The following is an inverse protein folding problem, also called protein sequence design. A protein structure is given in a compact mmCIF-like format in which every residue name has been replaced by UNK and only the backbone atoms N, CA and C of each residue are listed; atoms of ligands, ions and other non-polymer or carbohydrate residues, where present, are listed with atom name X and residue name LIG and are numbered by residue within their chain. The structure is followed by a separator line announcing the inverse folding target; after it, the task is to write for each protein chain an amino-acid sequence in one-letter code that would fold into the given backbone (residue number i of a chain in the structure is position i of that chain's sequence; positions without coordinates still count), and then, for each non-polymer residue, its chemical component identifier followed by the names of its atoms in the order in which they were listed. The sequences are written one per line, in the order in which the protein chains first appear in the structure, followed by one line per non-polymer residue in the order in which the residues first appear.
data_IF_263977682591
#
_entry.id   IF_263977682591
#
_cell.length_a   1.000
_cell.length_b   1.000
_cell.length_c   1.000
_cell.angle_alpha   90.00
_cell.angle_beta   90.00
_cell.angle_gamma   90.00
#
_symmetry.space_group_name_H-M   'P 1'
#
loop_
_entity.id
_entity.type
_entity.pdbx_description
1 polymer ?
#
# COMPACT_ATOMS: atom_id res chain seq x y z
N UNK A 1 -40.53 -36.96 -27.08
CA UNK A 1 -39.73 -35.72 -27.81
C UNK A 1 -40.61 -34.12 -27.28
N UNK A 2 -40.98 -34.02 -26.82
CA UNK A 2 -41.82 -32.63 -26.34
C UNK A 2 -41.89 -32.10 -24.60
N UNK A 3 -40.72 -32.14 -24.01
CA UNK A 3 -40.74 -31.80 -22.86
C UNK A 3 -39.52 -30.41 -22.82
N UNK A 4 -38.48 -30.29 -23.76
CA UNK A 4 -37.59 -29.29 -23.84
C UNK A 4 -38.46 -27.87 -24.43
N UNK A 5 -39.43 -27.86 -24.95
CA UNK A 5 -40.08 -26.57 -25.44
C UNK A 5 -40.54 -25.69 -25.03
N UNK A 6 -40.63 -26.26 -23.33
CA UNK A 6 -41.39 -25.34 -22.37
C UNK A 6 -40.50 -24.58 -21.26
N UNK A 7 -38.88 -24.65 -21.13
CA UNK A 7 -38.35 -24.36 -20.19
C UNK A 7 -37.87 -22.79 -20.59
N UNK A 8 -38.58 -22.00 -19.79
CA UNK A 8 -38.24 -20.73 -19.52
C UNK A 8 -36.97 -20.01 -19.84
N UNK A 9 -36.48 -19.21 -20.67
CA UNK A 9 -34.94 -19.10 -20.37
C UNK A 9 -34.63 -18.48 -19.06
N UNK A 10 -33.66 -18.76 -18.29
CA UNK A 10 -33.24 -18.35 -17.25
C UNK A 10 -33.27 -16.71 -17.06
N UNK A 11 -33.10 -16.26 -15.99
CA UNK A 11 -33.42 -14.51 -16.02
C UNK A 11 -32.06 -13.84 -16.47
N UNK A 12 -32.29 -12.84 -17.17
CA UNK A 12 -31.32 -12.06 -17.84
C UNK A 12 -30.31 -11.64 -16.95
N UNK A 13 -29.00 -11.67 -16.12
CA UNK A 13 -28.43 -11.05 -14.70
C UNK A 13 -28.54 -9.63 -15.25
N UNK A 14 -28.81 -8.70 -14.47
CA UNK A 14 -29.49 -7.79 -14.98
C UNK A 14 -27.97 -7.10 -13.64
N UNK A 15 -27.23 -6.37 -14.99
CA UNK A 15 -25.70 -5.92 -13.90
C UNK A 15 -25.86 -4.73 -13.78
N UNK A 16 -25.88 -4.07 -12.36
CA UNK A 16 -25.94 -2.87 -12.07
C UNK A 16 -24.67 -2.63 -11.70
N UNK A 17 -24.42 -1.27 -11.92
CA UNK A 17 -23.24 -0.30 -11.47
C UNK A 17 -23.05 -0.03 -10.23
N UNK A 18 -21.79 -0.35 -9.83
CA UNK A 18 -21.55 -0.32 -8.33
C UNK A 18 -21.06 1.23 -7.95
N UNK A 19 -22.28 1.24 -7.25
CA UNK A 19 -22.26 2.29 -6.12
C UNK A 19 -20.55 2.57 -5.22
N UNK A 20 -19.83 3.47 -5.79
CA UNK A 20 -18.56 3.29 -4.66
C UNK A 20 -18.55 3.83 -3.21
N UNK A 21 -20.10 4.73 -2.49
CA UNK A 21 -20.20 5.33 -1.77
C UNK A 21 -21.26 4.68 -0.86
N UNK A 22 -21.90 3.51 -1.32
CA UNK A 22 -23.14 2.85 -0.88
C UNK A 22 -22.76 1.42 -0.92
N UNK A 23 -22.17 0.86 -1.60
CA UNK A 23 -21.98 -0.69 -2.21
C UNK A 23 -20.27 -0.98 -1.20
N UNK A 24 -19.41 -0.21 -1.78
CA UNK A 24 -17.75 -0.39 -0.91
C UNK A 24 -18.48 -0.86 1.09
N UNK A 25 -18.85 -0.09 1.18
CA UNK A 25 -19.64 -0.47 2.81
C UNK A 25 -19.95 -1.93 2.91
N UNK A 26 -20.32 -2.49 1.97
CA UNK A 26 -21.45 -3.42 2.51
C UNK A 26 -20.18 -4.93 1.65
N UNK A 27 -19.41 -4.51 0.64
CA UNK A 27 -18.81 -5.19 0.07
C UNK A 27 -17.30 -5.82 0.50
N UNK A 28 -17.60 -7.13 0.94
CA UNK A 28 -16.14 -7.68 1.64
C UNK A 28 -14.96 -7.89 0.45
N UNK A 29 -13.97 -6.68 0.53
CA UNK A 29 -13.11 -6.96 -0.34
C UNK A 29 -12.19 -8.28 -0.13
N UNK A 30 -11.78 -8.94 -1.21
CA UNK A 30 -11.00 -9.97 -0.82
C UNK A 30 -9.07 -9.74 -0.48
N UNK A 31 -8.69 -10.13 0.45
CA UNK A 31 -7.33 -9.54 0.45
C UNK A 31 -6.69 -9.39 0.10
N UNK A 32 -6.53 -9.91 -1.60
CA UNK A 32 -6.11 -9.38 -2.90
C UNK A 32 -6.89 -7.96 -3.59
N UNK A 33 -7.81 -7.95 -3.25
CA UNK A 33 -8.70 -6.37 -3.74
C UNK A 33 -7.91 -5.61 -2.70
N UNK A 34 -7.24 -5.67 -1.33
CA UNK A 34 -7.13 -4.70 -0.54
C UNK A 34 -5.39 -4.43 -0.59
N UNK A 35 -5.12 -5.43 -0.93
CA UNK A 35 -3.44 -5.64 -1.41
C UNK A 35 -3.51 -4.34 -3.02
N UNK A 36 -4.24 -5.01 -3.96
CA UNK A 36 -4.12 -4.12 -4.94
C UNK A 36 -4.35 -2.78 -4.64
N UNK A 37 -5.62 -2.58 -4.03
CA UNK A 37 -5.85 -0.79 -3.74
C UNK A 37 -4.41 -0.31 -3.29
N UNK A 38 -4.09 -0.60 -2.09
CA UNK A 38 -3.02 -0.43 -1.16
C UNK A 38 -1.54 0.12 -2.14
N UNK A 39 -1.47 -0.79 -2.75
CA UNK A 39 -0.09 -0.54 -3.75
C UNK A 39 -0.49 0.41 -4.72
N UNK A 40 -1.45 0.80 -4.88
CA UNK A 40 -1.99 1.82 -5.86
C UNK A 40 -1.59 3.13 -5.26
N UNK A 41 -2.56 3.53 -4.04
CA UNK A 41 -2.03 4.42 -2.95
C UNK A 41 -0.78 4.62 -2.29
N UNK A 42 -0.08 3.50 -2.34
CA UNK A 42 1.31 3.69 -1.86
C UNK A 42 2.44 4.27 -2.71
N UNK A 43 1.93 3.79 -4.08
CA UNK A 43 2.44 4.67 -5.01
C UNK A 43 1.94 5.83 -5.45
N UNK A 44 0.66 6.41 -4.93
CA UNK A 44 0.62 8.24 -5.05
C UNK A 44 1.37 9.05 -3.77
N UNK A 45 1.38 7.84 -2.80
CA UNK A 45 2.04 8.44 -1.61
C UNK A 45 3.31 9.05 -2.00
N UNK A 46 4.40 8.18 -2.13
CA UNK A 46 5.55 7.98 -3.12
C UNK A 46 5.42 9.36 -3.95
N UNK A 47 4.90 9.62 -4.89
CA UNK A 47 4.78 10.31 -5.59
C UNK A 47 4.46 11.63 -5.17
N UNK A 48 3.15 11.76 -4.44
CA UNK A 48 3.28 13.37 -3.77
C UNK A 48 4.01 13.61 -2.40
N UNK A 49 4.62 12.78 -1.93
CA UNK A 49 5.68 12.93 -1.01
C UNK A 49 6.78 13.34 -1.72
N UNK A 50 7.66 12.83 -2.77
CA UNK A 50 8.45 13.18 -3.77
C UNK A 50 9.56 14.27 -3.55
N UNK A 51 8.86 15.70 -3.24
CA UNK A 51 9.55 16.77 -2.92
C UNK A 51 10.33 16.52 -1.66
N UNK A 52 9.46 16.29 -0.55
CA UNK A 52 9.93 15.49 0.89
C UNK A 52 10.90 14.96 0.46
N UNK A 53 11.19 13.84 -0.05
CA UNK A 53 12.22 12.30 -0.37
C UNK A 53 13.05 13.23 -0.47
N UNK A 54 12.88 13.81 -2.14
CA UNK A 54 14.71 14.34 -2.66
C UNK A 54 15.32 15.88 -1.95
N UNK A 55 14.40 16.00 -0.93
CA UNK A 55 15.00 17.48 0.56
C UNK A 55 15.65 16.47 1.21
N UNK A 56 15.03 15.00 1.62
CA UNK A 56 15.42 14.29 2.84
C UNK A 56 16.75 13.60 2.15
N UNK A 57 17.12 13.32 0.93
CA UNK A 57 18.25 12.81 0.39
C UNK A 57 19.39 13.81 0.31
N UNK A 58 19.03 15.38 -0.33
CA UNK A 58 20.19 16.25 -0.62
C UNK A 58 20.13 16.81 1.10
N UNK A 59 19.96 16.97 2.25
CA UNK A 59 19.76 17.35 3.28
C UNK A 59 20.77 16.24 3.98
N UNK A 60 20.67 15.24 3.89
CA UNK A 60 21.31 13.98 4.64
C UNK A 60 22.81 13.78 3.84
N UNK A 61 22.85 13.74 2.66
CA UNK A 61 24.06 13.77 2.18
C UNK A 61 24.88 14.99 1.53
N UNK A 62 24.50 16.11 1.76
CA UNK A 62 25.91 16.88 1.10
C UNK A 62 26.09 17.51 2.24
N UNK A 63 26.54 17.68 3.73
CA UNK A 63 27.38 18.31 4.24
C UNK A 63 26.83 17.80 5.95
N UNK A 64 28.44 17.73 6.78
CA UNK A 64 27.87 17.83 8.23
C UNK A 64 26.70 18.55 9.12
N UNK A 65 26.85 19.85 8.68
CA UNK A 65 25.95 20.37 8.88
C UNK A 65 24.27 20.76 8.53
N UNK A 66 24.34 20.24 6.99
CA UNK A 66 22.85 19.70 6.57
C UNK A 66 22.35 18.84 7.30
N UNK A 67 23.44 17.41 7.30
CA UNK A 67 22.94 16.07 8.61
C UNK A 67 22.51 16.91 9.57
N UNK A 68 22.88 17.94 10.57
CA UNK A 68 22.47 17.84 11.36
C UNK A 68 21.46 18.85 11.58
N UNK A 69 20.79 19.72 10.47
CA UNK A 69 19.37 19.91 10.29
C UNK A 69 18.94 19.57 10.03
N UNK A 70 19.28 18.21 9.01
CA UNK A 70 18.05 17.39 8.77
C UNK A 70 18.02 16.50 10.19
N UNK A 71 18.38 16.09 11.01
CA UNK A 71 18.34 15.68 12.31
C UNK A 71 18.15 16.83 12.69
N UNK A 72 17.72 17.66 13.13
CA UNK A 72 17.11 18.44 13.80
C UNK A 72 15.50 18.49 13.43
N UNK A 73 15.40 18.50 12.37
CA UNK A 73 13.77 18.30 11.60
C UNK A 73 12.79 17.46 12.33
N UNK A 74 13.51 15.83 12.49
CA UNK A 74 12.94 14.76 13.25
C UNK A 74 13.20 15.23 14.81
N UNK A 75 13.74 15.69 15.24
CA UNK A 75 13.73 15.80 16.86
C UNK A 75 12.76 17.58 17.27
N UNK A 76 13.42 18.48 16.98
CA UNK A 76 12.93 19.98 17.47
C UNK A 76 11.55 19.75 16.18
N UNK A 77 11.56 19.60 14.98
CA UNK A 77 10.67 19.88 14.15
C UNK A 77 10.70 21.01 13.21
N UNK A 78 9.99 21.64 12.83
CA UNK A 78 10.26 23.05 11.72
C UNK A 78 9.23 24.07 12.22
N UNK A 79 9.15 25.46 12.60
CA UNK A 79 7.89 26.42 12.86
C UNK A 79 7.25 25.67 14.01
N UNK A 80 5.69 25.61 13.70
CA UNK A 80 4.72 25.01 14.23
C UNK A 80 4.64 23.84 14.22
N UNK A 81 5.29 22.88 13.37
CA UNK A 81 5.08 21.67 13.48
C UNK A 81 5.85 20.62 14.13
N UNK A 82 5.62 20.19 15.35
CA UNK A 82 6.98 18.91 16.13
C UNK A 82 7.69 17.88 15.74
N UNK A 83 8.67 17.66 15.73
CA UNK A 83 9.40 16.35 15.33
C UNK A 83 9.34 15.28 15.00
N UNK A 84 7.80 14.95 15.83
CA UNK A 84 6.93 13.40 15.97
C UNK A 84 6.48 13.58 13.94
N UNK A 85 5.76 14.92 14.02
CA UNK A 85 4.85 15.09 12.56
C UNK A 85 5.87 13.95 11.62
N UNK A 86 7.17 14.92 10.94
CA UNK A 86 8.09 14.45 10.29
C UNK A 86 8.35 13.02 10.80
N UNK A 87 8.72 12.57 11.62
CA UNK A 87 8.52 11.22 12.31
C UNK A 87 7.10 10.65 11.39
N UNK A 88 6.59 10.95 11.67
CA UNK A 88 5.36 10.43 11.28
C UNK A 88 5.05 9.68 9.73
N UNK A 89 5.17 11.52 9.10
CA UNK A 89 5.50 11.53 7.41
C UNK A 89 6.72 10.29 6.77
N UNK A 90 7.95 10.20 7.74
CA UNK A 90 8.55 9.15 7.14
C UNK A 90 8.41 8.04 7.71
N UNK A 91 7.69 7.49 8.43
CA UNK A 91 7.16 6.15 8.67
C UNK A 91 5.83 5.65 7.68
N UNK A 92 4.90 6.78 6.95
CA UNK A 92 4.36 6.60 6.00
C UNK A 92 4.69 6.24 4.54
N UNK A 93 6.28 7.04 4.11
CA UNK A 93 6.90 6.93 3.28
C UNK A 93 7.73 5.45 3.18
N UNK A 94 8.32 5.05 4.99
CA UNK A 94 8.78 3.77 4.81
C UNK A 94 7.86 2.82 4.52
N UNK A 95 6.68 2.65 5.09
CA UNK A 95 5.78 2.00 4.91
C UNK A 95 4.77 1.66 2.97
N UNK A 96 4.91 2.88 2.22
CA UNK A 96 4.33 3.14 1.33
C UNK A 96 5.92 2.43 0.35
N UNK A 97 6.66 2.47 0.47
CA UNK A 97 7.92 2.05 -0.13
C UNK A 97 7.92 0.40 -0.09
N UNK A 98 8.10 0.06 1.03
CA UNK A 98 8.20 -1.31 1.33
C UNK A 98 6.59 -2.30 1.13
N UNK A 99 5.44 -1.38 1.03
CA UNK A 99 4.16 -1.82 0.51
C UNK A 99 4.40 -2.01 -1.03
N UNK A 100 4.34 -1.15 -1.44
CA UNK A 100 4.60 -1.21 -3.04
C UNK A 100 5.66 -1.66 -3.74
N UNK A 101 7.14 -2.09 -3.11
CA UNK A 101 7.95 -2.75 -3.63
C UNK A 101 7.23 -4.24 -3.71
N UNK A 102 6.96 -4.94 -2.12
CA UNK A 102 6.48 -6.15 -2.11
C UNK A 102 5.39 -6.35 -2.95
N UNK A 103 4.22 -6.06 -3.03
CA UNK A 103 3.14 -5.92 -3.91
C UNK A 103 3.87 -6.49 -5.21
N UNK A 104 4.26 -5.07 -5.59
CA UNK A 104 4.99 -4.80 -7.07
C UNK A 104 5.95 -5.99 -7.59
N UNK A 105 6.46 -7.01 -6.70
CA UNK A 105 7.01 -7.88 -6.75
C UNK A 105 5.83 -9.23 -6.89
N UNK A 106 5.24 -9.09 -6.28
CA UNK A 106 4.16 -10.43 -6.31
C UNK A 106 3.48 -10.02 -7.59
N UNK A 107 2.60 -9.08 -8.23
CA UNK A 107 2.40 -8.50 -9.32
C UNK A 107 3.35 -9.09 -10.47
N UNK A 108 4.45 -9.04 -10.25
CA UNK A 108 5.65 -9.54 -11.22
C UNK A 108 5.64 -11.32 -11.47
N UNK A 109 5.21 -11.21 -10.41
CA UNK A 109 5.15 -12.92 -10.25
C UNK A 109 4.06 -13.33 -11.06
N UNK A 110 2.92 -12.90 -10.35
CA UNK A 110 1.62 -13.59 -11.22
C UNK A 110 2.06 -13.10 -12.87
N UNK A 111 2.48 -11.91 -13.53
CA UNK A 111 2.37 -12.10 -14.87
C UNK A 111 3.33 -13.02 -15.40
N UNK A 112 4.36 -13.55 -15.02
CA UNK A 112 5.44 -14.29 -15.36
C UNK A 112 4.71 -16.79 -15.18
N UNK A 113 4.19 -15.85 -14.36
CA UNK A 113 3.73 -17.80 -13.62
C UNK A 113 2.47 -17.80 -13.52
N UNK A 114 1.96 -18.96 -14.93
CA UNK A 114 0.80 -19.06 -14.99
C UNK A 114 0.08 -19.88 -13.55
N UNK A 115 0.93 -20.74 -12.74
CA UNK A 115 0.62 -21.37 -11.75
C UNK A 115 0.36 -20.36 -10.36
N UNK A 116 0.73 -18.86 -10.70
CA UNK A 116 0.37 -18.14 -9.73
C UNK A 116 -1.31 -17.29 -9.60
N UNK A 117 -1.77 -17.61 -10.96
CA UNK A 117 -2.93 -17.31 -11.05
C UNK A 117 -4.31 -17.65 -10.45
N UNK A 118 -3.83 -18.46 -9.47
CA UNK A 118 -4.90 -19.36 -8.57
C UNK A 118 -5.65 -18.41 -7.08
N UNK A 119 -6.62 -18.71 -7.06
CA UNK A 119 -7.77 -17.64 -6.19
C UNK A 119 -6.76 -18.29 -4.90
N UNK A 120 -6.42 -19.20 -4.48
CA UNK A 120 -5.38 -19.52 -3.57
C UNK A 120 -3.99 -18.91 -3.38
N UNK A 121 -3.56 -19.12 -4.21
CA UNK A 121 -2.10 -18.09 -4.14
C UNK A 121 -2.73 -16.94 -4.23
N UNK A 122 -3.54 -16.11 -4.88
CA UNK A 122 -3.91 -14.69 -5.03
C UNK A 122 -4.29 -14.09 -3.19
N UNK A 123 -4.85 -15.22 -2.81
CA UNK A 123 -5.74 -14.99 -1.31
C UNK A 123 -4.29 -15.01 -0.68
N UNK A 124 -3.22 -16.11 -0.37
CA UNK A 124 -2.09 -16.92 0.37
C UNK A 124 -0.97 -15.48 0.58
N UNK A 125 -0.60 -15.03 -0.88
CA UNK A 125 0.11 -13.80 -1.37
C UNK A 125 -0.14 -12.68 -0.51
N UNK A 126 -1.18 -12.45 -0.96
CA UNK A 126 -2.13 -11.26 -0.74
C UNK A 126 -1.89 -11.34 1.11
N UNK A 127 -1.98 -12.03 2.16
CA UNK A 127 -2.05 -12.24 3.16
C UNK A 127 -0.36 -12.17 3.56
N UNK A 128 0.59 -12.42 3.04
CA UNK A 128 1.99 -12.32 3.20
C UNK A 128 2.36 -11.24 2.84
N UNK A 129 2.29 -10.80 1.71
CA UNK A 129 2.05 -9.30 1.40
C UNK A 129 1.98 -8.48 2.40
N UNK A 130 0.88 -7.92 2.95
CA UNK A 130 0.24 -7.05 4.40
C UNK A 130 1.16 -7.46 5.68
N UNK A 131 0.89 -8.50 5.83
CA UNK A 131 1.71 -9.18 7.25
C UNK A 131 3.46 -8.53 6.83
N UNK A 132 3.87 -8.70 5.94
CA UNK A 132 5.22 -8.70 5.88
C UNK A 132 5.78 -7.01 5.56
N UNK A 133 5.09 -6.43 4.92
CA UNK A 133 4.67 -4.94 5.10
C UNK A 133 4.89 -4.13 6.12
N UNK A 134 3.81 -4.94 6.80
CA UNK A 134 3.63 -4.26 8.26
C UNK A 134 4.45 -4.29 9.36
N UNK A 135 5.25 -5.54 9.19
CA UNK A 135 5.93 -6.03 10.54
C UNK A 135 7.26 -5.61 10.09
N UNK A 136 7.43 -5.32 8.58
CA UNK A 136 9.31 -4.23 8.63
C UNK A 136 8.86 -3.13 8.56
N UNK A 137 7.36 -2.30 8.52
CA UNK A 137 7.69 -1.09 8.40
C UNK A 137 7.20 -1.27 9.88
N UNK A 138 6.73 -1.66 10.82
CA UNK A 138 6.67 -1.93 12.49
C UNK A 138 8.23 -1.69 13.32
N UNK A 139 8.83 -2.71 12.55
CA UNK A 139 10.63 -2.52 13.23
C UNK A 139 11.11 -1.60 12.69
N UNK A 140 11.03 -0.53 11.33
CA UNK A 140 11.97 -0.07 11.32
C UNK A 140 11.49 1.33 11.63
N UNK A 141 9.62 1.78 12.14
CA UNK A 141 9.16 2.44 12.70
C UNK A 141 9.53 2.57 14.48
N UNK A 142 9.54 1.00 15.17
CA UNK A 142 10.00 1.28 16.16
C UNK A 142 11.68 2.27 16.37
N UNK A 143 12.53 1.70 15.87
CA UNK A 143 14.18 2.37 15.28
C UNK A 143 14.16 3.95 15.14
N UNK A 144 12.67 4.18 14.29
CA UNK A 144 12.80 5.64 14.11
C UNK A 144 12.27 6.41 14.90
N UNK A 145 11.46 5.88 16.23
CA UNK A 145 11.05 6.67 17.09
C UNK A 145 11.99 6.21 18.17
N UNK A 146 12.76 5.63 18.53
CA UNK A 146 13.85 5.36 19.25
C UNK A 146 13.62 4.32 20.55
N UNK A 147 12.88 3.27 19.88
CA UNK A 147 12.65 2.73 21.10
C UNK A 147 13.56 1.47 21.09
N UNK A 148 14.54 0.97 19.87
CA UNK A 148 16.05 0.44 20.07
C UNK A 148 16.97 1.28 19.15
#
# INVERSE_FOLDING_TARGET
MSDLAHRKPPPRRVFRNINPLTDLRTYRLPPAGIVSILHRISGFLMFLLLPFIVWMFDTSLSSEISFDRFKAVFEAGVGFMPGWFFKLVALALIWASLHHFISGLRHLWMDVSHAAVTKSFGHNSALFTLATSVLLAAALGAKLFGLY
#
